data_IF_232656884573
#
_entry.id   IF_232656884573
#
_cell.length_a   1.000
_cell.length_b   1.000
_cell.length_c   1.000
_cell.angle_alpha   90.00
_cell.angle_beta   90.00
_cell.angle_gamma   90.00
#
_symmetry.space_group_name_H-M   'P 1'
#
loop_
_entity.id
_entity.type
_entity.pdbx_description
1 polymer ?
#
# COMPACT_ATOMS: atom_id res chain seq x y z
N UNK A 1 -0.26 -8.42 -26.17
CA UNK A 1 -0.70 -8.70 -25.14
C UNK A 1 -0.99 -7.59 -24.55
N UNK A 2 -2.14 -7.18 -23.10
CA UNK A 2 -2.41 -5.88 -22.60
C UNK A 2 -1.81 -6.27 -21.25
N UNK A 3 -1.03 -5.45 -20.46
CA UNK A 3 -0.73 -5.24 -19.19
C UNK A 3 -1.58 -4.81 -18.22
N UNK A 4 -1.78 -5.33 -17.30
CA UNK A 4 -3.21 -5.02 -16.16
C UNK A 4 -1.87 -4.47 -15.13
N UNK A 5 -2.42 -3.21 -14.38
CA UNK A 5 -2.02 -2.65 -12.88
C UNK A 5 -2.73 -2.92 -12.23
N UNK A 6 -2.77 -3.83 -10.98
CA UNK A 6 -3.84 -3.26 -9.84
C UNK A 6 -3.15 -2.59 -8.70
N UNK A 7 -4.21 -2.04 -7.39
CA UNK A 7 -3.65 -0.83 -6.73
C UNK A 7 -5.13 -1.15 -6.02
N UNK A 8 -5.05 0.15 -4.94
CA UNK A 8 -6.40 0.48 -4.22
C UNK A 8 -6.64 1.68 -4.68
N UNK A 9 -7.47 2.67 -4.48
CA UNK A 9 -8.01 4.28 -4.56
C UNK A 9 -7.48 5.21 -3.21
N UNK A 10 -6.25 4.51 -3.04
CA UNK A 10 -5.93 4.81 -1.78
C UNK A 10 -4.80 4.23 -0.88
N UNK A 11 -3.48 4.82 -0.15
CA UNK A 11 -2.85 3.69 0.48
C UNK A 11 -2.52 4.33 2.11
N UNK A 12 -3.33 4.87 2.40
CA UNK A 12 -2.87 5.46 4.16
C UNK A 12 -4.53 5.35 4.77
N UNK A 13 -4.74 4.12 4.84
CA UNK A 13 -5.63 3.30 6.03
C UNK A 13 -5.17 3.10 7.31
N UNK A 14 -5.91 3.56 7.96
CA UNK A 14 -5.75 3.15 9.72
C UNK A 14 -6.20 1.86 10.32
N UNK A 15 -7.61 1.11 9.38
CA UNK A 15 -7.50 -0.15 9.51
C UNK A 15 -6.44 -1.53 8.91
N UNK A 16 -5.41 -0.83 7.95
CA UNK A 16 -4.57 -1.31 7.42
C UNK A 16 -3.30 -1.72 8.34
N UNK A 17 -3.21 -0.94 9.46
CA UNK A 17 -2.21 -1.62 10.39
C UNK A 17 -2.38 -2.76 10.97
N UNK A 18 -1.28 -3.68 10.99
CA UNK A 18 -1.55 -5.08 11.31
C UNK A 18 -2.15 -6.08 10.52
N UNK A 19 -2.71 -5.17 9.43
CA UNK A 19 -3.36 -6.05 8.67
C UNK A 19 -2.34 -5.91 7.05
N UNK A 20 -1.95 -5.05 6.78
CA UNK A 20 -0.79 -5.01 5.34
C UNK A 20 0.48 -4.46 5.93
N UNK A 21 0.14 -3.17 6.86
CA UNK A 21 1.24 -2.59 7.46
C UNK A 21 2.00 -3.26 8.70
N UNK A 22 2.98 -3.67 8.42
CA UNK A 22 3.87 -4.23 9.80
C UNK A 22 3.58 -3.63 11.12
N UNK A 23 3.52 -4.45 12.46
CA UNK A 23 3.25 -3.85 13.26
C UNK A 23 4.67 -2.52 13.89
N UNK A 24 3.93 -1.24 14.39
CA UNK A 24 4.90 -0.36 14.33
C UNK A 24 5.90 0.39 12.98
N UNK A 25 5.53 -0.02 12.17
CA UNK A 25 5.65 0.72 11.19
C UNK A 25 5.01 1.67 11.62
N UNK A 26 5.95 3.42 11.36
CA UNK A 26 5.36 4.66 11.25
C UNK A 26 4.77 4.50 9.99
N UNK A 27 3.61 5.93 9.86
CA UNK A 27 2.83 6.44 8.95
C UNK A 27 3.49 6.86 7.65
N UNK A 28 4.58 7.55 7.98
CA UNK A 28 5.39 8.21 6.89
C UNK A 28 5.97 6.83 6.08
N UNK A 29 6.41 5.67 6.37
CA UNK A 29 7.24 4.99 5.79
C UNK A 29 6.01 4.00 4.90
N UNK A 30 4.52 4.11 4.68
CA UNK A 30 3.59 3.10 4.52
C UNK A 30 3.40 3.45 2.99
N UNK A 31 3.23 4.30 2.50
CA UNK A 31 3.56 4.39 0.95
C UNK A 31 4.84 3.82 0.18
N UNK A 32 6.03 3.82 1.17
CA UNK A 32 7.43 2.94 0.39
C UNK A 32 7.25 1.43 0.55
N UNK A 33 6.29 0.89 1.96
CA UNK A 33 5.57 -0.13 1.74
C UNK A 33 4.80 -0.56 1.09
N UNK A 34 4.04 0.14 0.80
CA UNK A 34 2.84 -0.29 -0.06
C UNK A 34 3.07 -0.13 -1.54
N UNK A 35 4.34 0.31 -2.17
CA UNK A 35 4.70 0.83 -3.81
C UNK A 35 5.53 -0.41 -3.84
N UNK A 36 6.19 -1.65 -2.39
CA UNK A 36 6.75 -2.61 -3.03
C UNK A 36 5.75 -3.99 -3.27
N UNK A 37 4.40 -3.34 -3.01
CA UNK A 37 3.36 -4.62 -3.34
C UNK A 37 2.45 -4.46 -4.77
N UNK A 38 2.47 -2.85 -4.85
CA UNK A 38 1.34 -2.65 -5.68
C UNK A 38 2.27 -1.72 -6.32
N UNK A 39 1.83 -1.83 -7.79
CA UNK A 39 2.40 -0.99 -8.82
C UNK A 39 1.80 0.30 -9.38
N UNK A 40 0.51 0.54 -8.37
CA UNK A 40 0.04 2.01 -8.61
C UNK A 40 -1.55 2.07 -7.35
N UNK A 41 -1.71 3.29 -7.80
CA UNK A 41 -2.42 3.95 -6.21
C UNK A 41 -3.57 4.86 -7.02
N UNK A 42 -5.16 5.04 -6.77
CA UNK A 42 -5.34 6.19 -7.56
C UNK A 42 -5.77 7.40 -6.13
#
# INVERSE_FOLDING_TARGET
MARARIGSSGWQYDHWREVFYPAGLGKREWFAYYAQHFDTVE
#
